data_IF_923406848362
#
_entry.id   IF_923406848362
#
_cell.length_a   1.000
_cell.length_b   1.000
_cell.length_c   1.000
_cell.angle_alpha   90.00
_cell.angle_beta   90.00
_cell.angle_gamma   90.00
#
_symmetry.space_group_name_H-M   'P 1'
#
loop_
_entity.id
_entity.type
_entity.pdbx_description
1 polymer ?
#
# COMPACT_ATOMS: atom_id res chain seq x y z
N UNK A 1 -8.50 58.17 6.76
CA UNK A 1 -8.23 57.22 7.59
C UNK A 1 -9.01 56.43 7.29
N UNK A 2 -9.13 55.44 6.91
CA UNK A 2 -9.69 54.05 6.35
C UNK A 2 -9.66 52.78 7.05
N UNK A 3 -10.09 52.28 7.87
CA UNK A 3 -9.84 51.10 8.50
C UNK A 3 -10.51 50.34 8.01
N UNK A 4 -9.59 49.26 7.33
CA UNK A 4 -9.21 48.08 7.29
C UNK A 4 -9.80 47.46 7.68
N UNK A 5 -11.13 46.89 8.61
CA UNK A 5 -11.20 45.76 9.50
C UNK A 5 -11.55 44.37 8.52
N UNK A 6 -10.92 43.30 9.05
CA UNK A 6 -10.53 41.85 8.68
C UNK A 6 -12.07 41.41 9.10
N UNK A 7 -13.17 40.90 7.88
CA UNK A 7 -14.28 40.14 7.75
C UNK A 7 -13.41 39.04 7.47
N UNK A 8 -12.85 38.24 8.24
CA UNK A 8 -12.56 36.80 8.45
C UNK A 8 -13.82 36.01 8.49
N UNK A 9 -14.38 35.95 7.08
CA UNK A 9 -15.15 34.83 6.79
C UNK A 9 -14.89 33.38 7.15
N UNK A 10 -15.28 32.85 8.32
CA UNK A 10 -15.64 31.46 8.92
C UNK A 10 -16.93 30.99 8.47
N UNK A 11 -16.84 30.94 6.61
CA UNK A 11 -17.99 29.94 6.81
C UNK A 11 -17.36 29.28 5.35
N UNK A 12 -16.66 28.24 6.02
CA UNK A 12 -15.34 26.98 5.46
C UNK A 12 -16.86 26.13 6.04
N UNK A 13 -17.69 25.99 5.14
CA UNK A 13 -18.73 24.93 4.67
C UNK A 13 -17.78 23.57 4.52
N UNK A 14 -18.05 22.31 5.17
CA UNK A 14 -17.16 20.92 4.70
C UNK A 14 -17.36 20.38 3.54
N UNK A 15 -18.02 20.90 2.68
CA UNK A 15 -18.28 20.94 1.26
C UNK A 15 -16.90 21.37 -0.12
N UNK A 16 -16.24 22.31 0.49
CA UNK A 16 -14.83 22.29 -0.22
C UNK A 16 -13.77 21.59 -0.40
N UNK A 17 -13.43 20.59 0.56
CA UNK A 17 -12.60 19.92 -0.22
C UNK A 17 -13.00 18.42 -0.35
N UNK A 18 -14.21 18.48 -1.38
CA UNK A 18 -14.58 17.57 -1.86
C UNK A 18 -14.40 17.90 -3.24
N UNK A 19 -14.12 18.99 -3.62
CA UNK A 19 -13.15 18.96 -5.48
C UNK A 19 -11.70 18.56 -5.86
N UNK A 20 -11.99 17.86 -6.55
CA UNK A 20 -10.65 17.68 -7.41
C UNK A 20 -9.62 15.56 -6.33
N UNK A 21 -11.07 15.18 -6.40
CA UNK A 21 -9.94 13.85 -6.40
C UNK A 21 -10.61 13.39 -7.75
N UNK A 22 -10.27 14.14 -9.13
CA UNK A 22 -9.63 13.26 -10.22
C UNK A 22 -9.18 12.07 -9.49
N UNK A 23 -9.73 10.72 -9.57
CA UNK A 23 -9.26 9.81 -9.80
C UNK A 23 -9.24 9.63 -11.28
N UNK A 24 -7.68 10.21 -11.83
CA UNK A 24 -6.98 9.64 -12.50
C UNK A 24 -6.48 8.34 -12.24
N UNK A 25 -7.13 7.12 -13.13
CA UNK A 25 -7.11 5.87 -12.90
C UNK A 25 -5.76 5.34 -12.82
N UNK A 26 -4.94 6.03 -11.73
CA UNK A 26 -3.80 5.60 -11.74
C UNK A 26 -3.74 4.20 -11.40
N UNK A 27 -2.69 3.45 -12.77
CA UNK A 27 -2.59 2.31 -13.02
C UNK A 27 -2.06 1.55 -12.35
N UNK A 28 -2.62 1.20 -11.28
CA UNK A 28 -1.56 0.93 -9.92
C UNK A 28 -1.00 -0.47 -10.62
N UNK A 29 0.52 -0.88 -10.55
CA UNK A 29 0.74 -1.33 -11.63
C UNK A 29 1.12 -2.94 -10.03
N UNK A 30 0.59 -3.01 -9.06
CA UNK A 30 0.26 -4.06 -8.05
C UNK A 30 -0.85 -5.05 -8.82
N UNK A 31 -0.21 -6.39 -9.29
CA UNK A 31 -1.79 -7.14 -9.80
C UNK A 31 -1.30 -8.64 -9.03
N UNK A 32 -1.77 -9.21 -9.46
CA UNK A 32 -2.16 -10.78 -8.56
C UNK A 32 -0.72 -11.52 -8.62
N UNK A 33 -0.27 -11.50 -7.19
CA UNK A 33 1.01 -11.93 -6.68
C UNK A 33 1.10 -13.43 -5.50
N UNK A 34 1.65 -14.50 -6.24
CA UNK A 34 2.39 -15.42 -5.07
C UNK A 34 3.36 -15.05 -4.77
N UNK A 35 3.49 -15.27 -3.02
CA UNK A 35 5.06 -15.03 -2.94
C UNK A 35 5.39 -16.04 -2.03
N UNK A 36 6.78 -16.84 -2.10
CA UNK A 36 6.99 -18.05 -1.69
C UNK A 36 8.44 -17.58 -0.75
N UNK A 37 8.55 -18.78 0.32
CA UNK A 37 10.07 -18.86 0.85
C UNK A 37 9.67 -20.14 1.39
N UNK A 38 10.89 -20.60 2.22
CA UNK A 38 11.13 -21.77 2.76
C UNK A 38 10.27 -21.58 4.86
N UNK A 39 10.08 -20.44 4.47
CA UNK A 39 8.74 -19.84 5.66
C UNK A 39 7.55 -19.79 5.79
N UNK A 40 7.07 -19.20 4.84
CA UNK A 40 5.72 -19.00 4.59
C UNK A 40 5.63 -19.10 2.80
N UNK A 41 4.20 -18.95 2.89
CA UNK A 41 3.16 -18.70 1.55
C UNK A 41 2.15 -17.46 1.89
N UNK A 42 2.46 -16.45 1.14
CA UNK A 42 1.54 -15.60 0.79
C UNK A 42 1.23 -15.09 -0.50
N UNK A 43 0.04 -14.73 -0.79
CA UNK A 43 -0.68 -14.21 -1.83
C UNK A 43 -1.31 -13.26 -2.01
N UNK A 44 -1.52 -11.96 -3.01
CA UNK A 44 -2.11 -10.72 -2.95
C UNK A 44 -2.95 -10.56 -4.01
N UNK A 45 -4.46 -10.80 -3.89
CA UNK A 45 -5.81 -11.04 -5.06
C UNK A 45 -6.12 -9.12 -4.99
N UNK A 46 -6.41 -8.99 -6.36
CA UNK A 46 -6.82 -7.92 -7.21
C UNK A 46 -6.44 -6.62 -6.21
N UNK A 47 -5.21 -5.94 -6.57
CA UNK A 47 -4.78 -4.99 -5.95
C UNK A 47 -5.55 -4.39 -4.80
N UNK A 48 -5.22 -5.03 -3.81
CA UNK A 48 -5.20 -4.73 -2.37
C UNK A 48 -6.43 -5.17 -1.52
N UNK A 49 -7.00 -5.82 -1.97
CA UNK A 49 -8.70 -6.32 -1.08
C UNK A 49 -8.39 -7.76 -0.44
N UNK A 50 -7.44 -8.88 -1.09
CA UNK A 50 -7.32 -10.01 -0.31
C UNK A 50 -5.82 -9.92 -0.38
N UNK A 51 -5.38 -9.78 0.71
CA UNK A 51 -3.67 -10.78 1.12
C UNK A 51 -3.73 -11.55 2.14
N UNK A 52 -2.72 -12.55 2.25
CA UNK A 52 -2.76 -13.91 3.26
C UNK A 52 -1.59 -13.66 3.25
N UNK A 53 -1.18 -14.08 4.60
CA UNK A 53 0.56 -14.96 4.73
C UNK A 53 -0.13 -15.91 5.49
N UNK A 54 0.39 -17.33 4.91
CA UNK A 54 0.56 -18.62 5.67
C UNK A 54 -1.34 -18.83 5.43
N UNK A 55 -1.79 -18.62 4.57
CA UNK A 55 -3.69 -18.34 4.45
C UNK A 55 -4.47 -17.96 5.30
N UNK A 56 -3.91 -17.02 6.60
CA UNK A 56 -4.39 -15.98 7.25
C UNK A 56 -4.31 -14.61 6.91
N UNK A 57 -5.50 -14.00 7.17
CA UNK A 57 -5.67 -12.27 6.54
C UNK A 57 -4.71 -11.38 6.54
N UNK A 58 -3.91 -10.30 5.74
CA UNK A 58 -2.75 -9.86 6.10
C UNK A 58 -3.59 -8.55 5.59
N UNK A 59 -2.85 -7.03 5.80
CA UNK A 59 -3.05 -5.89 5.61
C UNK A 59 -2.39 -5.71 4.67
N UNK A 60 -2.95 -4.97 3.34
CA UNK A 60 -1.83 -4.32 2.41
C UNK A 60 -1.74 -2.79 2.62
N UNK A 61 -0.96 -2.26 3.00
CA UNK A 61 -0.32 -1.06 2.98
C UNK A 61 0.47 -0.17 2.11
N UNK A 62 0.21 0.79 0.94
CA UNK A 62 0.69 1.63 0.52
C UNK A 62 1.78 2.64 0.94
N UNK A 63 2.67 2.62 0.78
CA UNK A 63 3.78 3.19 1.48
C UNK A 63 3.72 4.58 0.59
N UNK A 64 3.72 4.44 -0.85
CA UNK A 64 4.14 5.23 -2.02
C UNK A 64 3.88 4.64 -3.25
N UNK A 65 4.30 5.11 -4.45
CA UNK A 65 3.48 4.75 -5.76
C UNK A 65 4.08 3.51 -5.84
N UNK A 66 5.37 3.47 -5.82
CA UNK A 66 6.27 1.95 -6.06
C UNK A 66 6.57 1.29 -4.79
N UNK A 67 6.10 1.34 -3.39
CA UNK A 67 6.40 0.72 -2.73
C UNK A 67 5.05 0.34 -1.46
N UNK A 68 5.17 -0.85 -1.26
CA UNK A 68 3.80 -1.77 -0.23
C UNK A 68 4.53 -2.50 1.05
N UNK A 69 3.40 -2.50 1.97
CA UNK A 69 3.99 -3.82 2.72
C UNK A 69 2.53 -4.30 2.94
N UNK A 70 2.88 -5.81 3.16
CA UNK A 70 1.83 -6.60 3.41
C UNK A 70 2.25 -7.09 5.19
N UNK A 71 1.11 -6.69 5.83
CA UNK A 71 1.85 -7.15 7.43
C UNK A 71 0.54 -7.82 7.73
N UNK A 72 0.75 -9.45 8.51
CA UNK A 72 0.15 -10.07 8.76
C UNK A 72 0.82 -11.57 9.17
N UNK A 73 0.15 -12.14 10.23
CA UNK A 73 1.03 -13.98 10.81
C UNK A 73 2.64 -13.34 11.75
N UNK A 74 3.02 -12.53 12.13
CA UNK A 74 4.70 -11.98 12.74
C UNK A 74 5.33 -11.64 11.51
N UNK A 75 5.01 -11.55 10.03
CA UNK A 75 6.01 -11.14 9.27
C UNK A 75 5.34 -10.03 8.48
N UNK A 76 6.68 -8.87 7.67
CA UNK A 76 6.13 -7.89 6.66
C UNK A 76 6.65 -7.92 5.26
N UNK A 77 5.79 -8.12 4.69
CA UNK A 77 6.56 -8.39 3.18
C UNK A 77 6.42 -6.90 2.87
N UNK A 78 8.00 -6.80 1.91
CA UNK A 78 7.89 -5.29 1.43
C UNK A 78 7.97 -5.80 -0.51
N UNK A 79 7.44 -4.76 -0.50
CA UNK A 79 7.23 -5.30 -2.15
C UNK A 79 7.93 -3.63 -2.82
N UNK A 80 8.90 -4.03 -4.01
CA UNK A 80 8.95 -2.69 -5.12
C UNK A 80 8.24 -2.93 -6.11
N UNK A 81 7.84 -1.72 -6.96
CA UNK A 81 7.15 -2.05 -8.22
C UNK A 81 7.45 -0.97 -9.11
N UNK A 82 7.28 -1.76 -10.46
CA UNK A 82 7.44 -0.66 -11.72
C UNK A 82 6.34 -0.45 -12.52
N UNK A 83 6.59 0.03 -13.32
CA UNK A 83 5.40 -0.05 -14.30
C UNK A 83 4.76 -1.09 -14.96
N UNK A 84 5.41 -2.23 -14.78
CA UNK A 84 5.08 -3.63 -15.34
C UNK A 84 4.66 -4.35 -14.29
N UNK A 85 4.76 -4.30 -12.95
CA UNK A 85 4.58 -5.15 -11.77
C UNK A 85 5.45 -5.37 -10.54
N UNK A 86 5.98 -6.14 -10.36
CA UNK A 86 6.41 -6.23 -8.74
C UNK A 86 8.02 -7.19 -9.66
N UNK A 87 8.79 -6.07 -8.82
CA UNK A 87 10.32 -6.01 -9.03
C UNK A 87 11.33 -6.74 -8.47
N UNK A 88 10.54 -6.87 -7.15
CA UNK A 88 11.24 -7.29 -5.99
C UNK A 88 10.35 -7.52 -4.60
N UNK A 89 10.74 -8.51 -3.99
CA UNK A 89 9.77 -8.69 -3.04
C UNK A 89 10.84 -9.50 -1.70
N UNK A 90 10.70 -8.83 -0.81
CA UNK A 90 11.36 -9.39 0.85
C UNK A 90 10.48 -9.39 1.56
N UNK A 91 10.87 -10.22 2.98
CA UNK A 91 10.37 -10.22 4.18
C UNK A 91 11.06 -10.13 5.50
N UNK A 92 10.74 -9.71 6.84
CA UNK A 92 10.82 -9.46 8.03
C UNK A 92 10.39 -10.08 8.85
N UNK A 93 10.49 -10.74 10.02
CA UNK A 93 9.88 -10.91 11.11
C UNK A 93 8.94 -9.45 11.67
N UNK A 94 7.98 -9.69 12.48
CA UNK A 94 8.12 -8.05 13.38
C UNK A 94 8.55 -8.47 14.46
N UNK A 95 9.03 -9.58 15.08
CA UNK A 95 9.89 -9.80 16.27
C UNK A 95 11.11 -10.56 15.74
N UNK A 96 12.06 -9.87 16.59
CA UNK A 96 13.48 -10.74 16.20
C UNK A 96 14.55 -10.31 15.09
N UNK A 97 15.10 -11.03 14.39
CA UNK A 97 16.00 -10.37 13.49
C UNK A 97 15.85 -11.17 11.81
N UNK A 98 15.49 -11.89 11.80
CA UNK A 98 15.02 -13.00 10.55
C UNK A 98 14.47 -12.07 9.69
N UNK A 99 14.93 -12.53 8.36
CA UNK A 99 14.63 -11.66 7.04
C UNK A 99 15.33 -12.50 5.58
N UNK A 100 14.09 -12.14 4.24
CA UNK A 100 14.89 -12.82 3.63
C UNK A 100 14.00 -12.19 2.32
N UNK A 101 14.80 -13.01 1.24
CA UNK A 101 14.52 -12.40 -0.58
C UNK A 101 13.12 -13.78 -0.77
N UNK A 102 12.01 -12.82 -1.24
CA UNK A 102 10.79 -13.91 -2.01
C UNK A 102 10.85 -13.74 -3.06
N UNK A 103 10.82 -15.30 -3.95
CA UNK A 103 10.37 -15.53 -4.96
C UNK A 103 9.16 -15.02 -5.38
N UNK A 104 9.12 -14.58 -6.71
CA UNK A 104 8.04 -13.68 -6.46
C UNK A 104 7.32 -14.21 -7.94
N UNK A 105 5.90 -14.91 -8.31
CA UNK A 105 5.11 -14.94 -9.30
C UNK A 105 4.23 -14.04 -9.77
N UNK A 106 3.81 -13.47 -10.76
CA UNK A 106 2.79 -12.60 -11.14
C UNK A 106 1.94 -12.90 -12.19
N UNK A 107 0.68 -12.78 -12.39
CA UNK A 107 0.22 -12.76 -13.42
C UNK A 107 -0.18 -11.48 -14.07
#
# INVERSE_FOLDING_TARGET
MNANDGSCDIHKTKAQNAAQHTTAAVHDPLREATFTSDAFNATISNGFFNATINGKKATVKRLNAHFYEIHGNGFVISLSLDENGITAASWNKTTGRNHGILQVSQK
#
